data_IF_747059765792
#
_entry.id   IF_747059765792
#
_cell.length_a   1.000
_cell.length_b   1.000
_cell.length_c   1.000
_cell.angle_alpha   90.00
_cell.angle_beta   90.00
_cell.angle_gamma   90.00
#
_symmetry.space_group_name_H-M   'P 1'
#
loop_
_entity.id
_entity.type
_entity.pdbx_description
1 polymer ?
#
# COMPACT_ATOMS: atom_id res chain seq x y z
N UNK A 1 3.93 3.02 9.24
CA UNK A 1 3.44 4.42 8.40
C UNK A 1 2.96 5.92 9.43
N UNK A 2 1.64 5.45 9.72
CA UNK A 2 0.71 6.34 10.51
C UNK A 2 1.73 6.48 11.91
N UNK A 3 1.72 5.70 12.51
CA UNK A 3 3.01 6.08 13.86
C UNK A 3 4.18 6.95 13.59
N UNK A 4 4.67 7.00 12.83
CA UNK A 4 6.11 7.63 12.22
C UNK A 4 5.28 8.70 12.21
N UNK A 5 4.33 8.92 11.18
CA UNK A 5 3.76 10.33 11.22
C UNK A 5 3.52 11.21 12.42
N UNK A 6 2.83 10.71 13.19
CA UNK A 6 2.16 11.25 14.36
C UNK A 6 3.53 11.60 15.28
N UNK A 7 4.64 10.44 15.46
CA UNK A 7 5.66 10.95 15.85
C UNK A 7 6.24 12.08 14.98
N UNK A 8 6.55 11.72 14.16
CA UNK A 8 7.52 13.01 13.52
C UNK A 8 6.42 14.43 13.61
N UNK A 9 5.44 14.50 13.34
CA UNK A 9 4.64 15.76 13.45
C UNK A 9 4.84 16.53 15.29
N UNK A 10 4.62 15.34 16.22
CA UNK A 10 4.90 15.80 17.56
C UNK A 10 6.21 16.60 17.72
N UNK A 11 7.29 15.68 16.99
CA UNK A 11 8.52 16.50 17.01
C UNK A 11 8.28 17.77 16.55
N UNK A 12 8.11 17.83 15.29
CA UNK A 12 7.89 19.32 14.57
C UNK A 12 7.33 20.33 15.66
N UNK A 13 6.48 19.91 16.25
CA UNK A 13 5.46 21.04 16.70
C UNK A 13 6.10 21.47 17.93
N UNK A 14 7.09 20.75 18.47
CA UNK A 14 8.10 21.06 19.79
C UNK A 14 7.89 20.44 21.00
N UNK A 15 7.01 19.24 20.75
CA UNK A 15 6.45 18.83 21.76
C UNK A 15 7.46 18.04 22.46
N UNK A 16 8.20 17.23 22.06
CA UNK A 16 9.49 16.88 22.60
C UNK A 16 10.79 17.76 22.92
N UNK A 17 10.65 18.47 22.69
CA UNK A 17 11.84 20.10 23.42
C UNK A 17 10.85 20.12 24.69
N UNK A 18 10.10 19.87 25.11
CA UNK A 18 8.98 20.44 26.24
C UNK A 18 9.59 19.27 27.56
N UNK A 19 9.82 18.15 26.87
CA UNK A 19 9.89 16.65 27.51
C UNK A 19 10.93 16.84 28.43
N UNK A 20 11.02 16.25 29.59
CA UNK A 20 12.84 15.51 30.50
C UNK A 20 13.53 14.96 29.03
N UNK A 21 15.08 14.78 29.24
CA UNK A 21 15.84 14.60 28.29
C UNK A 21 15.78 12.91 28.26
N UNK A 22 15.30 12.40 29.29
CA UNK A 22 15.42 10.68 29.06
C UNK A 22 14.34 10.23 28.29
N UNK A 23 12.93 11.04 28.23
CA UNK A 23 11.90 10.74 27.47
C UNK A 23 11.99 11.31 25.84
N UNK A 24 12.62 12.20 25.49
CA UNK A 24 13.25 12.89 24.32
C UNK A 24 14.48 11.82 24.02
N UNK A 25 14.80 11.52 24.57
CA UNK A 25 16.01 10.18 24.28
C UNK A 25 15.08 8.58 24.08
N UNK A 26 14.19 8.46 24.30
CA UNK A 26 13.45 7.43 24.32
C UNK A 26 12.63 7.29 23.09
N UNK A 27 11.59 8.87 23.17
CA UNK A 27 10.99 9.12 21.61
C UNK A 27 11.72 8.96 20.24
N UNK A 28 13.27 9.39 20.51
CA UNK A 28 13.89 9.62 19.38
C UNK A 28 14.49 8.05 18.80
N UNK A 29 14.79 7.16 19.82
CA UNK A 29 15.30 5.91 19.73
C UNK A 29 13.82 4.66 19.46
N UNK A 30 12.58 4.93 19.75
CA UNK A 30 11.43 4.64 19.30
C UNK A 30 10.80 5.16 17.77
N UNK A 31 11.50 6.22 17.77
CA UNK A 31 10.74 6.91 16.40
C UNK A 31 11.99 6.25 15.51
N UNK A 32 13.38 5.42 14.89
CA UNK A 32 14.31 4.97 14.39
C UNK A 32 13.93 3.55 14.58
N UNK A 33 12.84 2.77 15.91
CA UNK A 33 13.11 1.21 15.28
C UNK A 33 11.86 1.42 14.67
N UNK A 34 10.73 1.79 15.09
CA UNK A 34 9.70 2.00 13.74
C UNK A 34 9.84 2.16 12.85
N UNK A 35 11.08 3.39 12.24
CA UNK A 35 11.21 3.70 10.88
C UNK A 35 12.01 2.49 10.05
N UNK A 36 13.05 1.82 10.84
CA UNK A 36 13.94 0.53 10.36
C UNK A 36 12.88 -0.12 10.39
N UNK A 37 12.09 -0.76 11.05
CA UNK A 37 10.81 -1.59 10.79
C UNK A 37 9.81 -1.33 9.17
N UNK A 38 9.31 -0.12 9.38
CA UNK A 38 8.69 -0.01 8.18
C UNK A 38 9.43 -0.19 7.44
N UNK A 39 11.05 0.46 7.10
CA UNK A 39 11.61 0.29 5.69
C UNK A 39 11.88 -0.88 5.79
N UNK A 40 12.01 -2.07 6.20
CA UNK A 40 12.28 -3.45 6.07
C UNK A 40 10.86 -3.55 5.05
N UNK A 41 9.61 -3.60 6.42
CA UNK A 41 8.23 -4.25 5.54
C UNK A 41 7.88 -3.34 4.17
N UNK A 42 8.61 -2.41 3.94
CA UNK A 42 8.27 -1.98 2.25
C UNK A 42 9.00 -2.17 1.16
N UNK A 43 10.47 -2.42 1.85
CA UNK A 43 10.91 -3.42 0.29
C UNK A 43 10.47 -4.57 0.43
N UNK A 44 10.13 -5.34 1.30
CA UNK A 44 9.74 -7.09 1.24
C UNK A 44 8.29 -6.24 0.63
N UNK A 45 7.61 -5.51 0.91
CA UNK A 45 6.21 -5.67 0.38
C UNK A 45 6.52 -5.26 -1.38
N UNK A 46 6.83 -4.40 -1.58
CA UNK A 46 7.47 -4.05 -3.27
C UNK A 46 8.17 -5.31 -3.74
N UNK A 47 9.30 -5.42 -3.68
CA UNK A 47 9.64 -6.94 -3.88
C UNK A 47 8.20 -7.76 -4.23
N UNK A 48 7.35 -8.23 -3.08
CA UNK A 48 6.32 -9.11 -3.08
C UNK A 48 5.62 -8.96 -4.37
N UNK A 49 4.83 -7.46 -4.30
CA UNK A 49 4.24 -7.21 -5.34
C UNK A 49 4.46 -7.20 -6.59
N UNK A 50 5.80 -6.71 -6.94
CA UNK A 50 6.47 -6.86 -8.12
C UNK A 50 6.50 -8.43 -8.73
N UNK A 51 6.70 -9.22 -7.72
CA UNK A 51 6.97 -10.49 -8.17
C UNK A 51 5.33 -11.73 -8.52
N UNK A 52 4.59 -10.62 -8.07
CA UNK A 52 3.39 -11.45 -7.85
C UNK A 52 2.86 -11.09 -9.22
N UNK A 53 3.19 -9.49 -9.47
CA UNK A 53 2.78 -9.10 -10.98
C UNK A 53 3.27 -9.90 -12.32
N UNK A 54 4.87 -9.96 -11.80
CA UNK A 54 5.48 -10.61 -12.85
C UNK A 54 4.46 -11.88 -13.07
N UNK A 55 4.39 -12.92 -12.13
CA UNK A 55 3.49 -14.18 -12.31
C UNK A 55 2.44 -14.41 -12.52
N UNK A 56 1.82 -13.29 -12.46
CA UNK A 56 0.09 -12.56 -13.27
C UNK A 56 0.49 -12.82 -15.09
N UNK A 57 1.28 -11.81 -15.47
CA UNK A 57 2.08 -11.94 -16.64
C UNK A 57 1.62 -13.32 -17.44
N UNK A 58 2.26 -14.36 -16.90
CA UNK A 58 2.96 -15.45 -17.38
C UNK A 58 1.80 -16.59 -16.93
N UNK A 59 1.38 -16.74 -15.68
CA UNK A 59 0.71 -17.92 -15.33
C UNK A 59 -0.78 -17.50 -14.88
N UNK A 60 -1.74 -17.01 -15.22
CA UNK A 60 -2.99 -16.79 -15.36
C UNK A 60 -3.93 -17.69 -14.49
N UNK A 61 -3.69 -19.17 -14.87
CA UNK A 61 -5.13 -19.79 -14.39
C UNK A 61 -4.79 -20.34 -13.21
N UNK A 62 -3.73 -20.48 -12.26
CA UNK A 62 -3.48 -20.76 -10.49
C UNK A 62 -4.42 -19.76 -10.26
N UNK A 63 -4.09 -18.00 -10.22
CA UNK A 63 -4.82 -17.14 -9.92
C UNK A 63 -6.56 -16.75 -10.34
N UNK A 64 -6.95 -17.62 -11.06
CA UNK A 64 -8.13 -17.24 -11.38
C UNK A 64 -8.92 -18.66 -10.89
N UNK A 65 -8.27 -19.51 -10.39
CA UNK A 65 -9.01 -21.16 -10.30
C UNK A 65 -9.89 -20.61 -8.83
N UNK A 66 -11.13 -21.50 -8.53
CA UNK A 66 -11.85 -21.05 -8.26
C UNK A 66 -11.78 -20.95 -6.42
N UNK A 67 -10.63 -21.92 -6.03
CA UNK A 67 -9.75 -22.13 -4.52
C UNK A 67 -9.57 -20.46 -3.89
N UNK A 68 -8.62 -19.89 -4.86
CA UNK A 68 -7.91 -19.05 -4.78
C UNK A 68 -8.70 -17.08 -5.97
N UNK A 69 -9.47 -17.63 -6.94
CA UNK A 69 -10.28 -16.27 -7.30
C UNK A 69 -10.76 -15.10 -6.25
N UNK A 70 -11.38 -15.63 -5.27
CA UNK A 70 -12.01 -14.57 -4.35
C UNK A 70 -10.97 -14.27 -3.59
N UNK A 71 -10.06 -14.89 -3.21
CA UNK A 71 -8.81 -14.41 -2.55
C UNK A 71 -8.13 -13.18 -2.79
N UNK A 72 -7.45 -13.72 -4.33
CA UNK A 72 -6.94 -13.00 -5.20
C UNK A 72 -7.72 -11.19 -5.28
N UNK A 73 -8.98 -11.74 -5.59
CA UNK A 73 -9.95 -10.18 -5.97
C UNK A 73 -9.80 -9.63 -4.89
N UNK A 74 -9.97 -10.33 -3.19
CA UNK A 74 -10.26 -9.29 -2.53
C UNK A 74 -8.84 -8.88 -1.67
N UNK A 75 -7.72 -9.45 -1.94
CA UNK A 75 -6.95 -8.82 -1.83
C UNK A 75 -6.58 -7.52 -2.74
N UNK A 76 -6.64 -7.80 -4.00
CA UNK A 76 -6.23 -6.68 -4.87
C UNK A 76 -6.95 -5.47 -4.16
N UNK A 77 -8.56 -5.54 -4.37
CA UNK A 77 -9.27 -4.59 -3.71
C UNK A 77 -9.10 -3.95 -2.54
N UNK A 78 -8.39 -4.65 -1.40
CA UNK A 78 -8.08 -3.95 -0.33
C UNK A 78 -7.14 -3.50 -0.45
N UNK A 79 -5.41 -3.73 -1.04
CA UNK A 79 -4.48 -2.78 -1.09
C UNK A 79 -4.75 -1.80 -2.33
N UNK A 80 -5.54 -1.74 -3.04
CA UNK A 80 -6.13 -1.36 -3.85
C UNK A 80 -6.56 0.44 -3.40
N UNK A 81 -7.91 0.10 -2.52
CA UNK A 81 -8.52 0.97 -1.70
C UNK A 81 -7.83 1.81 -0.76
N UNK A 82 -6.52 0.74 -0.14
CA UNK A 82 -6.05 1.54 0.51
C UNK A 82 -4.76 2.59 0.32
N UNK A 83 -4.29 2.29 -0.78
CA UNK A 83 -3.52 3.21 -1.38
C UNK A 83 -4.13 4.29 -2.51
N UNK A 84 -5.24 4.69 -2.59
CA UNK A 84 -5.88 5.61 -3.69
C UNK A 84 -7.26 5.95 -2.60
N UNK A 85 -7.49 5.47 -1.51
CA UNK A 85 -8.56 5.95 -0.72
C UNK A 85 -8.60 6.75 -0.11
N UNK A 86 -9.45 7.17 1.06
CA UNK A 86 -8.86 8.06 2.17
C UNK A 86 -8.43 8.11 3.00
N UNK A 87 -7.47 6.56 3.25
CA UNK A 87 -6.96 6.28 4.40
C UNK A 87 -5.49 6.82 3.30
N UNK A 88 -5.08 7.15 1.59
CA UNK A 88 -4.01 7.47 1.38
C UNK A 88 -2.90 8.52 1.72
N UNK A 89 -3.63 9.66 3.17
CA UNK A 89 -3.08 10.72 3.58
C UNK A 89 -2.27 10.05 5.14
N UNK A 90 -2.61 8.95 5.09
CA UNK A 90 -2.09 8.48 6.38
C UNK A 90 -0.40 7.94 5.85
N UNK A 91 -0.20 7.48 4.34
CA UNK A 91 1.37 7.37 4.73
C UNK A 91 1.76 8.07 3.68
N UNK A 92 1.66 9.14 4.16
CA UNK A 92 2.41 10.64 4.10
C UNK A 92 2.77 11.19 5.02
N UNK A 93 4.74 10.70 5.51
CA UNK A 93 5.56 10.98 6.01
C UNK A 93 6.63 11.41 5.49
N UNK A 94 7.54 12.97 6.08
CA UNK A 94 8.17 13.38 5.84
C UNK A 94 9.53 13.52 4.81
N UNK A 95 10.04 12.28 4.67
CA UNK A 95 10.84 11.47 3.71
C UNK A 95 10.15 10.44 3.24
N UNK A 96 9.27 9.87 2.26
CA UNK A 96 8.97 8.58 2.11
C UNK A 96 10.18 7.73 1.19
N UNK A 97 10.99 8.11 0.79
CA UNK A 97 12.09 7.82 0.52
C UNK A 97 12.60 6.88 1.11
N UNK A 98 13.29 7.55 2.29
CA UNK A 98 13.72 7.17 3.42
C UNK A 98 12.96 5.60 3.90
N UNK A 99 11.77 5.36 3.52
CA UNK A 99 11.46 4.64 4.21
C UNK A 99 10.65 3.52 2.82
N UNK A 100 11.62 3.60 1.66
CA UNK A 100 10.77 3.07 0.25
C UNK A 100 9.62 2.70 0.45
N UNK A 101 8.80 3.51 0.36
CA UNK A 101 7.73 3.63 0.60
C UNK A 101 7.54 4.55 -1.08
N UNK A 102 7.02 3.72 -2.62
CA UNK A 102 6.95 3.89 -3.67
C UNK A 102 4.99 3.80 -3.73
N UNK A 103 4.20 4.40 -2.83
CA UNK A 103 2.99 3.85 -3.16
C UNK A 103 2.23 4.00 -5.02
N UNK A 104 2.65 5.17 -6.03
CA UNK A 104 2.38 4.85 -7.49
C UNK A 104 2.52 3.82 -7.85
N UNK A 105 3.88 3.06 -7.33
CA UNK A 105 4.52 2.15 -8.32
C UNK A 105 3.94 0.68 -7.84
N UNK A 106 3.64 0.97 -6.20
CA UNK A 106 2.46 -0.38 -6.52
C UNK A 106 1.68 -0.24 -6.46
N UNK A 107 0.36 0.88 -7.22
CA UNK A 107 -0.54 0.74 -7.60
C UNK A 107 -0.61 0.90 -8.91
N UNK A 108 0.42 1.11 -9.72
CA UNK A 108 0.27 0.87 -11.07
C UNK A 108 0.94 -0.95 -11.35
N UNK A 109 1.59 -1.71 -10.41
CA UNK A 109 1.90 -3.35 -10.24
C UNK A 109 0.30 -3.98 -9.91
N UNK A 110 -0.49 -3.54 -9.22
CA UNK A 110 -1.55 -3.85 -8.96
C UNK A 110 -2.73 -4.17 -9.82
N UNK A 111 -2.63 -2.49 -10.23
CA UNK A 111 -3.44 -2.20 -11.69
C UNK A 111 -2.90 -3.21 -12.59
N UNK A 112 -1.52 -3.09 -13.34
CA UNK A 112 -1.23 -4.18 -14.05
C UNK A 112 -1.83 -6.05 -14.04
N UNK A 113 -1.68 -6.00 -12.43
CA UNK A 113 -2.59 -7.80 -12.61
C UNK A 113 -3.93 -7.53 -12.42
N UNK A 114 -4.92 -6.75 -12.14
CA UNK A 114 -6.18 -6.45 -12.56
C UNK A 114 -6.16 -6.54 -14.34
N UNK A 115 -5.26 -6.03 -15.15
CA UNK A 115 -5.27 -6.01 -16.39
C UNK A 115 -4.68 -7.49 -17.01
N UNK A 116 -4.05 -8.09 -16.13
CA UNK A 116 -3.12 -9.46 -16.72
C UNK A 116 -4.97 -10.67 -16.61
N UNK A 117 -5.70 -10.65 -15.58
CA UNK A 117 -6.40 -11.17 -15.00
C UNK A 117 -7.79 -10.44 -15.56
N UNK A 118 -8.13 -9.56 -15.79
CA UNK A 118 -9.29 -9.11 -16.35
C UNK A 118 -10.26 -9.79 -17.41
N UNK A 119 -9.58 -10.72 -18.17
CA UNK A 119 -9.95 -11.43 -19.16
C UNK A 119 -11.03 -12.55 -18.55
N UNK A 120 -10.53 -12.75 -17.68
CA UNK A 120 -11.50 -14.32 -16.85
C UNK A 120 -12.84 -13.61 -16.47
N UNK A 121 -14.00 -13.93 -16.37
CA UNK A 121 -15.34 -13.72 -15.73
C UNK A 121 -15.28 -13.98 -14.76
N UNK A 122 -14.75 -14.60 -14.01
CA UNK A 122 -14.55 -15.55 -12.68
C UNK A 122 -13.78 -14.44 -11.68
N UNK A 123 -12.82 -14.20 -12.56
CA UNK A 123 -11.97 -12.92 -11.88
C UNK A 123 -13.05 -11.78 -11.50
N UNK A 124 -13.45 -11.27 -12.52
CA UNK A 124 -14.29 -9.94 -12.86
C UNK A 124 -15.44 -10.44 -11.69
N UNK A 125 -16.07 -11.35 -11.44
CA UNK A 125 -17.17 -11.47 -10.87
C UNK A 125 -16.36 -11.25 -9.47
N UNK A 126 -15.84 -12.29 -8.96
CA UNK A 126 -14.69 -11.75 -7.59
C UNK A 126 -14.58 -10.58 -7.14
N UNK A 127 -14.10 -9.74 -7.91
CA UNK A 127 -13.71 -8.50 -7.95
C UNK A 127 -14.96 -7.46 -7.69
N UNK A 128 -16.00 -7.83 -8.46
CA UNK A 128 -17.30 -6.88 -8.23
C UNK A 128 -18.12 -7.12 -6.83
N UNK A 129 -17.87 -8.47 -6.76
CA UNK A 129 -18.55 -9.11 -5.50
C UNK A 129 -18.13 -8.81 -3.99
N UNK A 130 -16.63 -8.20 -3.89
CA UNK A 130 -16.01 -7.72 -2.74
C UNK A 130 -16.91 -6.45 -2.08
N UNK A 131 -17.88 -6.52 -1.67
CA UNK A 131 -18.84 -5.54 -0.83
C UNK A 131 -17.77 -4.37 0.22
N UNK A 132 -16.23 -5.07 0.56
CA UNK A 132 -15.67 -4.56 1.41
C UNK A 132 -14.79 -3.24 0.76
N UNK A 133 -14.08 -3.84 -0.33
CA UNK A 133 -12.93 -2.67 -0.52
C UNK A 133 -13.63 -2.50 -1.89
N UNK A 134 -14.00 -2.97 -3.03
CA UNK A 134 -14.62 -2.66 -4.38
C UNK A 134 -16.01 -1.42 -4.32
N UNK A 135 -15.56 -0.45 -4.97
CA UNK A 135 -16.56 0.70 -5.65
C UNK A 135 -15.98 0.47 -7.24
N UNK A 136 -17.31 1.45 -7.95
CA UNK A 136 -17.01 1.87 -9.24
C UNK A 136 -16.28 3.37 -9.09
N UNK A 137 -15.89 3.79 -8.32
CA UNK A 137 -15.14 4.91 -8.19
C UNK A 137 -13.30 4.50 -7.98
N UNK A 138 -13.08 2.54 -7.59
CA UNK A 138 -11.92 2.75 -7.26
C UNK A 138 -10.91 2.73 -8.12
N UNK A 139 -10.99 2.61 -9.27
CA UNK A 139 -10.36 2.62 -10.82
C UNK A 139 -10.22 3.98 -11.35
N UNK A 140 -11.22 4.74 -10.68
CA UNK A 140 -10.78 6.61 -11.35
C UNK A 140 -10.15 6.94 -10.53
N UNK A 141 -9.74 6.54 -9.16
CA UNK A 141 -9.01 7.29 -7.98
C UNK A 141 -7.65 6.46 -8.25
N UNK A 142 -7.56 5.22 -8.75
CA UNK A 142 -6.38 5.03 -9.63
C UNK A 142 -5.89 5.60 -10.16
N UNK A 143 -6.27 5.94 -11.23
CA UNK A 143 -5.70 6.52 -12.58
C UNK A 143 -5.17 7.89 -12.05
N UNK A 144 -6.23 8.74 -10.80
CA UNK A 144 -6.20 9.83 -10.40
C UNK A 144 -4.21 9.87 -9.79
N UNK A 145 -3.99 8.92 -9.55
CA UNK A 145 -2.69 8.46 -8.79
C UNK A 145 -1.49 8.17 -9.60
N UNK A 146 -1.91 7.35 -10.81
CA UNK A 146 -1.27 6.90 -11.63
C UNK A 146 -0.86 7.79 -13.04
N UNK A 147 -1.79 9.11 -13.03
CA UNK A 147 -1.51 10.30 -14.31
C UNK A 147 -0.64 10.95 -13.53
N UNK A 148 -0.10 11.04 -12.26
CA UNK A 148 0.95 11.95 -11.92
C UNK A 148 2.53 11.20 -12.25
N UNK A 149 3.05 9.94 -12.90
CA UNK A 149 3.61 9.28 -12.99
C UNK A 149 4.33 8.79 -14.63
N UNK A 150 3.29 8.77 -15.24
CA UNK A 150 3.12 8.81 -17.04
C UNK A 150 3.18 10.22 -17.73
#
# INVERSE_FOLDING_TARGET
MAQIRTMQTAQENGEWAALPPREQAQNQGFLQHIGMMARFDNILGNETIHTLEYLTSEIRSIFCHSTMVDRIAAMLNYFLFHLVGPKMRNFKVKDMQEYKFAPATIVLNICKMYVHLGSNEQFCAAVSQDGRSYSPQLFTLAEGVLGNIL
#
